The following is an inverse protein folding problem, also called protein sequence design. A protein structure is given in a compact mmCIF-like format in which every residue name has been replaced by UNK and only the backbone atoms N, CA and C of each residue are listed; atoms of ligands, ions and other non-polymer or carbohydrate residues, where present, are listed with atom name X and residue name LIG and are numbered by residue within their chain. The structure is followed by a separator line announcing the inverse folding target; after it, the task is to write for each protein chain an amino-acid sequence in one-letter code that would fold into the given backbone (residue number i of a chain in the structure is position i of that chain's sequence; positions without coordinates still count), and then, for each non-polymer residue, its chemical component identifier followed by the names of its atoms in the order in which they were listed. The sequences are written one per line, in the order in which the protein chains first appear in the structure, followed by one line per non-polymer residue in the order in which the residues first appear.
data_IF_953820283976
#
_entry.id   IF_953820283976
#
_cell.length_a   1.000
_cell.length_b   1.000
_cell.length_c   1.000
_cell.angle_alpha   90.00
_cell.angle_beta   90.00
_cell.angle_gamma   90.00
#
_symmetry.space_group_name_H-M   'P 1'
#
loop_
_entity.id
_entity.type
_entity.pdbx_description
1 polymer ?
#
# COMPACT_ATOMS: atom_id res chain seq x y z
N UNK A 1 -9.85 40.38 46.66
CA UNK A 1 -11.53 40.69 46.35
C UNK A 1 -12.19 40.36 47.73
N UNK A 2 -12.57 41.10 48.58
CA UNK A 2 -13.13 40.62 49.49
C UNK A 2 -14.29 39.96 49.92
N UNK A 3 -13.91 38.89 50.72
CA UNK A 3 -15.15 37.65 50.90
C UNK A 3 -16.61 38.21 50.81
N UNK A 4 -16.89 39.29 51.59
CA UNK A 4 -17.78 39.98 51.97
C UNK A 4 -18.35 40.14 50.72
N UNK A 5 -17.64 41.01 49.47
CA UNK A 5 -18.51 40.97 48.13
C UNK A 5 -18.74 39.78 47.21
N UNK A 6 -18.06 38.41 47.77
CA UNK A 6 -18.58 37.30 47.20
C UNK A 6 -19.82 36.98 47.45
N UNK A 7 -20.22 36.90 49.05
CA UNK A 7 -21.34 36.78 50.00
C UNK A 7 -22.89 37.08 49.09
N UNK A 8 -22.40 39.07 48.97
CA UNK A 8 -23.29 40.00 48.67
C UNK A 8 -23.66 39.00 47.01
N UNK A 9 -22.66 39.05 46.10
CA UNK A 9 -22.98 38.41 44.46
C UNK A 9 -23.97 36.76 44.87
N UNK A 10 -23.72 35.94 46.03
CA UNK A 10 -24.34 34.60 45.82
C UNK A 10 -25.83 34.86 46.16
N UNK A 11 -25.84 35.83 47.57
CA UNK A 11 -26.92 36.49 48.16
C UNK A 11 -28.09 36.95 46.86
N UNK A 12 -27.59 38.29 46.11
CA UNK A 12 -28.41 38.43 45.07
C UNK A 12 -28.63 37.65 44.28
N UNK A 13 -27.86 36.88 43.59
CA UNK A 13 -28.13 35.57 42.92
C UNK A 13 -29.34 34.46 43.08
N UNK A 14 -29.29 34.28 44.12
CA UNK A 14 -30.37 33.51 44.73
C UNK A 14 -31.85 34.68 44.96
N UNK A 15 -31.72 35.72 45.08
CA UNK A 15 -32.84 36.36 45.52
C UNK A 15 -33.47 37.16 43.98
N UNK A 16 -32.66 37.11 42.79
CA UNK A 16 -33.66 37.02 41.74
C UNK A 16 -33.68 35.69 40.69
N UNK A 17 -34.93 35.77 41.05
CA UNK A 17 -36.55 34.35 39.93
C UNK A 17 -35.64 34.36 38.78
N UNK A 18 -34.52 33.77 37.91
CA UNK A 18 -33.92 34.23 36.57
C UNK A 18 -32.54 33.87 36.45
N UNK A 19 -31.33 34.48 37.47
CA UNK A 19 -29.97 33.73 37.18
C UNK A 19 -29.96 32.02 36.99
N UNK A 20 -30.41 31.39 37.93
CA UNK A 20 -30.20 30.22 37.59
C UNK A 20 -30.95 29.28 36.63
N UNK A 21 -32.01 30.03 35.49
CA UNK A 21 -32.02 29.62 34.60
C UNK A 21 -31.58 30.22 33.01
N UNK A 22 -30.83 30.75 33.29
CA UNK A 22 -29.65 31.37 32.55
C UNK A 22 -28.42 30.96 32.67
N UNK A 23 -28.24 30.51 33.96
CA UNK A 23 -26.92 29.84 33.80
C UNK A 23 -27.30 28.24 33.20
N UNK A 24 -28.18 28.00 33.99
CA UNK A 24 -28.65 26.50 33.64
C UNK A 24 -28.87 25.93 32.11
N UNK A 25 -29.35 27.47 30.95
CA UNK A 25 -29.57 27.25 29.79
C UNK A 25 -28.16 26.77 29.54
N UNK A 26 -27.05 28.51 29.88
CA UNK A 26 -25.65 28.07 29.24
C UNK A 26 -24.79 27.04 29.60
N UNK A 27 -25.32 26.05 30.72
CA UNK A 27 -24.39 25.09 31.02
C UNK A 27 -24.87 23.69 30.27
N UNK A 28 -26.25 23.76 30.00
CA UNK A 28 -26.99 22.50 28.82
C UNK A 28 -26.90 22.60 27.54
N UNK A 29 -26.42 24.24 27.09
CA UNK A 29 -25.89 24.31 25.84
C UNK A 29 -24.42 23.98 25.76
N UNK A 30 -23.39 24.13 26.40
CA UNK A 30 -22.25 23.84 26.77
C UNK A 30 -22.02 22.19 26.58
N UNK A 31 -23.17 21.86 27.21
CA UNK A 31 -23.24 20.03 27.45
C UNK A 31 -23.67 19.75 26.63
N UNK A 32 -24.22 20.00 25.40
CA UNK A 32 -25.00 19.85 24.21
C UNK A 32 -24.01 20.11 23.58
N UNK A 33 -23.14 21.08 23.19
CA UNK A 33 -21.97 21.28 21.79
C UNK A 33 -21.18 20.45 22.46
N UNK A 34 -20.76 20.04 24.03
CA UNK A 34 -19.40 18.76 23.93
C UNK A 34 -19.74 17.47 23.75
N UNK A 35 -21.12 17.03 23.77
CA UNK A 35 -21.85 15.81 23.32
C UNK A 35 -22.05 15.56 21.94
N UNK A 36 -21.86 17.12 20.92
CA UNK A 36 -21.89 16.84 19.92
C UNK A 36 -20.65 16.48 19.34
N UNK A 37 -19.46 17.84 20.03
CA UNK A 37 -18.11 17.23 19.35
C UNK A 37 -18.07 15.68 19.80
N UNK A 38 -18.09 15.28 20.90
CA UNK A 38 -17.52 13.51 21.19
C UNK A 38 -18.68 13.06 19.99
N UNK A 39 -19.68 12.72 19.78
CA UNK A 39 -20.29 12.45 18.60
C UNK A 39 -19.40 12.51 16.80
N UNK A 40 -19.34 13.37 16.96
CA UNK A 40 -18.61 13.63 15.61
C UNK A 40 -17.13 13.46 15.50
N UNK A 41 -16.51 13.37 16.88
CA UNK A 41 -14.96 12.82 16.91
C UNK A 41 -15.48 11.24 17.04
N UNK A 42 -16.09 10.28 16.68
CA UNK A 42 -15.90 8.87 17.13
C UNK A 42 -15.12 8.23 15.67
N UNK A 43 -14.95 7.20 16.04
CA UNK A 43 -13.78 6.90 14.68
C UNK A 43 -14.62 6.02 13.35
N UNK A 44 -15.79 5.91 13.52
CA UNK A 44 -16.77 5.54 11.82
C UNK A 44 -16.76 7.27 11.54
N UNK A 45 -17.48 8.12 12.32
CA UNK A 45 -17.70 9.33 11.02
C UNK A 45 -16.35 10.05 11.17
N UNK A 46 -15.00 9.54 11.41
CA UNK A 46 -13.90 10.38 10.41
C UNK A 46 -13.44 9.41 9.61
N UNK A 47 -13.80 8.04 9.46
CA UNK A 47 -13.73 7.55 9.08
C UNK A 47 -14.66 7.67 7.09
N UNK A 48 -15.91 7.82 7.97
CA UNK A 48 -16.64 8.80 6.68
C UNK A 48 -16.05 9.98 6.13
N UNK A 49 -15.51 11.10 7.06
CA UNK A 49 -15.29 12.55 6.71
C UNK A 49 -14.22 12.20 6.17
N UNK A 50 -13.13 10.95 6.06
CA UNK A 50 -12.11 10.51 4.95
C UNK A 50 -12.73 10.27 3.73
N UNK A 51 -13.56 9.32 3.89
CA UNK A 51 -13.78 8.91 2.93
C UNK A 51 -14.10 9.71 1.56
N UNK A 52 -15.11 10.71 1.92
CA UNK A 52 -15.68 12.09 1.31
C UNK A 52 -15.00 13.15 0.88
N UNK A 53 -13.79 13.09 1.93
CA UNK A 53 -12.31 14.30 1.37
C UNK A 53 -11.63 13.94 0.07
N UNK A 54 -11.30 12.19 0.47
CA UNK A 54 -10.88 11.78 -0.89
C UNK A 54 -11.60 11.20 -1.93
N UNK A 55 -12.95 11.32 -1.98
CA UNK A 55 -13.90 11.50 -3.15
C UNK A 55 -13.79 12.65 -4.17
N UNK A 56 -13.98 14.06 -3.14
CA UNK A 56 -13.71 15.30 -3.68
C UNK A 56 -12.87 15.32 -4.86
N UNK A 57 -11.29 14.84 -3.88
CA UNK A 57 -9.93 15.35 -4.20
C UNK A 57 -9.74 14.23 -6.04
N UNK A 58 -10.56 13.14 -5.98
CA UNK A 58 -10.77 12.27 -7.10
C UNK A 58 -11.80 12.69 -8.11
N UNK A 59 -12.95 13.47 -7.54
CA UNK A 59 -13.83 14.26 -8.75
C UNK A 59 -12.64 15.08 -9.39
N UNK A 60 -12.03 16.10 -8.84
CA UNK A 60 -11.46 17.28 -9.11
C UNK A 60 -9.94 17.03 -9.83
N UNK A 61 -9.57 15.69 -10.13
CA UNK A 61 -8.41 15.23 -10.54
C UNK A 61 -9.50 14.59 -11.99
N UNK A 62 -10.46 14.45 -11.98
CA UNK A 62 -11.26 14.01 -13.19
C UNK A 62 -11.36 12.29 -13.25
N UNK A 63 -11.61 11.58 -11.83
CA UNK A 63 -11.58 10.61 -11.69
C UNK A 63 -12.82 10.17 -10.96
N UNK A 64 -13.21 8.90 -11.75
CA UNK A 64 -14.71 8.77 -11.08
C UNK A 64 -15.05 8.59 -9.10
N UNK A 65 -15.73 9.34 -9.21
CA UNK A 65 -16.08 9.83 -8.03
C UNK A 65 -17.00 8.83 -7.19
N UNK A 66 -16.89 8.58 -6.28
CA UNK A 66 -18.55 8.00 -5.48
C UNK A 66 -19.71 8.74 -5.63
N UNK A 67 -19.62 9.88 -5.78
CA UNK A 67 -20.81 10.90 -6.16
C UNK A 67 -20.70 11.73 -7.15
N UNK A 68 -21.18 12.12 -8.36
CA UNK A 68 -20.79 13.52 -9.17
C UNK A 68 -20.27 14.50 -8.62
N UNK A 69 -18.96 14.85 -9.11
CA UNK A 69 -18.36 16.04 -8.38
C UNK A 69 -17.72 15.93 -7.08
N UNK A 70 -18.23 14.49 -6.03
CA UNK A 70 -17.46 14.86 -4.77
C UNK A 70 -18.67 15.11 -3.69
N UNK A 71 -19.06 14.87 -2.93
CA UNK A 71 -19.95 14.79 -1.53
C UNK A 71 -19.59 15.15 -0.63
N UNK A 72 -19.85 16.04 0.29
CA UNK A 72 -19.79 16.51 1.59
C UNK A 72 -20.75 15.50 2.47
N UNK A 73 -20.25 15.53 3.73
CA UNK A 73 -20.66 14.76 4.48
C UNK A 73 -22.53 15.64 4.65
N UNK A 74 -22.75 16.75 4.73
CA UNK A 74 -23.79 17.12 4.31
C UNK A 74 -24.75 16.46 3.72
N UNK A 75 -24.21 16.33 1.84
CA UNK A 75 -24.49 15.73 0.92
C UNK A 75 -25.57 14.31 1.21
N UNK A 76 -24.47 13.95 2.11
CA UNK A 76 -24.65 12.39 2.03
C UNK A 76 -25.69 12.25 3.46
N UNK A 77 -25.55 13.16 4.18
CA UNK A 77 -27.06 13.06 5.71
C UNK A 77 -27.84 13.43 5.13
N UNK A 78 -28.24 14.60 3.80
CA UNK A 78 -29.29 15.39 3.24
C UNK A 78 -29.88 13.57 2.37
N UNK A 79 -28.92 13.05 1.38
CA UNK A 79 -29.59 11.93 1.15
C UNK A 79 -29.79 10.86 2.23
N UNK A 80 -29.14 10.49 2.89
CA UNK A 80 -29.70 9.45 4.11
C UNK A 80 -30.97 10.06 4.57
N UNK A 81 -31.33 11.17 4.66
CA UNK A 81 -32.50 11.57 5.48
C UNK A 81 -33.91 11.46 4.56
N UNK A 82 -33.51 11.11 2.75
CA UNK A 82 -34.84 10.52 2.41
C UNK A 82 -35.62 9.52 2.53
N UNK A 83 -34.61 8.31 3.31
CA UNK A 83 -35.70 7.44 4.08
C UNK A 83 -35.16 6.59 5.10
N UNK A 84 -36.00 6.27 5.59
CA UNK A 84 -35.51 5.29 6.69
C UNK A 84 -34.45 4.62 7.00
N UNK A 85 -34.70 3.63 5.68
CA UNK A 85 -33.61 2.69 5.35
C UNK A 85 -32.12 3.42 4.64
N UNK A 86 -31.77 4.51 4.72
CA UNK A 86 -30.45 5.37 4.65
C UNK A 86 -30.61 6.06 5.56
N UNK A 87 -31.71 6.04 6.86
CA UNK A 87 -30.79 7.09 7.68
C UNK A 87 -30.35 5.76 8.86
N UNK A 88 -31.07 4.56 8.55
CA UNK A 88 -30.19 3.12 9.45
C UNK A 88 -29.09 3.57 8.74
N UNK A 89 -28.74 3.61 7.73
CA UNK A 89 -27.49 2.67 6.68
C UNK A 89 -26.18 3.41 7.25
N UNK A 90 -26.59 4.97 7.14
CA UNK A 90 -25.91 5.92 7.80
C UNK A 90 -25.58 5.54 9.41
N UNK A 91 -26.37 5.47 9.85
CA UNK A 91 -25.94 5.59 11.50
C UNK A 91 -25.29 4.09 12.14
N UNK A 92 -25.27 2.56 11.02
CA UNK A 92 -25.14 1.89 10.90
C UNK A 92 -23.47 1.88 10.85
N UNK A 93 -23.07 2.38 9.45
CA UNK A 93 -21.69 2.77 8.32
C UNK A 93 -21.08 3.54 9.57
N UNK A 94 -21.09 4.42 10.58
CA UNK A 94 -20.34 5.36 11.44
C UNK A 94 -20.27 4.96 12.96
N UNK A 95 -21.07 3.80 13.28
CA UNK A 95 -21.61 3.65 14.88
C UNK A 95 -20.43 1.95 15.35
N UNK A 96 -19.79 2.41 16.28
CA UNK A 96 -18.48 1.87 16.35
C UNK A 96 -19.07 0.75 17.05
N UNK A 97 -18.35 -0.82 16.75
CA UNK A 97 -18.79 -2.29 17.04
C UNK A 97 -17.50 -2.62 17.98
N UNK A 98 -18.28 -2.35 19.39
CA UNK A 98 -17.25 -3.03 19.79
C UNK A 98 -15.65 -3.73 19.65
N UNK A 99 -14.61 -2.49 19.76
CA UNK A 99 -13.37 -2.90 19.31
C UNK A 99 -12.08 -3.25 18.43
N UNK A 100 -13.18 -2.82 17.45
CA UNK A 100 -12.23 -2.67 16.43
C UNK A 100 -12.06 -0.95 15.95
N UNK A 101 -11.43 -0.02 15.66
CA UNK A 101 -11.11 1.25 15.24
C UNK A 101 -10.51 1.47 14.12
N UNK A 102 -11.88 1.96 13.16
CA UNK A 102 -11.55 2.23 11.70
C UNK A 102 -10.13 2.64 11.27
N UNK A 103 -9.48 3.62 12.29
CA UNK A 103 -8.19 3.54 12.26
C UNK A 103 -7.52 4.94 13.23
N UNK A 104 -6.20 5.01 13.27
CA UNK A 104 -5.59 5.75 13.88
C UNK A 104 -4.78 6.82 12.84
N UNK A 105 -5.13 7.09 11.94
CA UNK A 105 -4.81 7.54 10.51
C UNK A 105 -4.32 9.36 10.36
N UNK A 106 -3.11 9.77 9.79
CA UNK A 106 -2.83 10.72 9.68
C UNK A 106 -2.65 11.48 8.03
N UNK A 107 -3.12 12.27 7.82
CA UNK A 107 -4.17 12.86 6.62
C UNK A 107 -2.87 13.07 5.34
N UNK A 108 -1.70 13.45 5.97
CA UNK A 108 -0.77 14.27 5.40
C UNK A 108 0.11 13.40 4.49
N UNK A 109 0.00 12.17 3.96
CA UNK A 109 0.64 11.28 3.30
C UNK A 109 -0.26 11.07 1.77
N UNK A 110 0.06 11.89 0.55
CA UNK A 110 -0.69 11.65 -0.43
C UNK A 110 -0.49 9.88 -1.22
N UNK A 111 0.41 9.71 -1.01
CA UNK A 111 0.95 7.81 -1.79
C UNK A 111 -0.10 7.15 -0.23
N UNK A 112 -0.26 7.05 0.53
CA UNK A 112 -0.92 6.29 1.98
C UNK A 112 -2.82 6.02 1.87
N UNK A 113 -2.95 7.55 0.90
CA UNK A 113 -4.03 7.84 1.17
C UNK A 113 -5.40 6.74 -0.18
N UNK A 114 -4.55 6.71 -0.82
CA UNK A 114 -5.86 5.35 -1.38
C UNK A 114 -5.37 3.67 -1.19
N UNK A 115 -4.65 3.65 -0.22
CA UNK A 115 -4.57 2.79 0.46
C UNK A 115 -5.25 2.73 1.80
N UNK A 116 -5.51 3.81 2.14
CA UNK A 116 -6.46 3.52 3.65
C UNK A 116 -7.58 3.95 3.56
N UNK A 117 -8.25 4.09 2.24
CA UNK A 117 -9.59 4.41 1.59
C UNK A 117 -9.99 2.88 1.71
N UNK A 118 -9.37 2.04 0.70
CA UNK A 118 -9.59 0.33 0.79
C UNK A 118 -9.36 -0.17 1.94
N UNK A 119 -8.25 0.24 3.40
CA UNK A 119 -8.97 -0.26 4.71
C UNK A 119 -10.09 0.59 5.09
N UNK A 120 -10.73 1.87 5.00
CA UNK A 120 -12.00 2.05 5.91
C UNK A 120 -12.96 1.13 5.28
N UNK A 121 -13.15 1.02 3.59
CA UNK A 121 -14.13 0.43 3.05
C UNK A 121 -13.99 -0.69 3.25
N UNK A 122 -13.37 -1.66 4.10
CA UNK A 122 -12.95 -3.20 4.24
C UNK A 122 -13.26 -2.80 5.96
N UNK A 123 -13.41 -2.53 6.52
CA UNK A 123 -13.78 -2.04 7.54
C UNK A 123 -15.70 -1.72 7.54
N UNK A 124 -15.73 -1.48 6.87
CA UNK A 124 -17.50 -0.92 6.37
C UNK A 124 -18.01 -2.21 5.70
N UNK A 125 -17.22 -2.90 5.03
CA UNK A 125 -17.76 -4.48 4.77
C UNK A 125 -17.93 -5.68 5.81
N UNK A 126 -17.10 -5.14 6.59
CA UNK A 126 -17.09 -6.08 8.27
C UNK A 126 -18.33 -5.79 8.94
N UNK A 127 -18.69 -4.77 8.62
CA UNK A 127 -19.92 -3.79 9.37
C UNK A 127 -21.15 -4.74 8.72
N UNK A 128 -21.33 -4.04 7.88
CA UNK A 128 -22.58 -4.25 7.07
C UNK A 128 -22.83 -6.07 6.50
N UNK A 129 -21.33 -6.72 6.93
CA UNK A 129 -21.62 -7.97 6.78
C UNK A 129 -21.78 -9.06 7.78
N UNK A 130 -21.65 -8.35 8.90
CA UNK A 130 -21.83 -8.49 10.67
C UNK A 130 -22.83 -9.70 10.61
N UNK A 131 -22.50 -11.10 11.09
CA UNK A 131 -24.46 -11.45 11.62
C UNK A 131 -24.58 -10.19 12.92
N UNK A 132 -23.88 -10.31 13.48
CA UNK A 132 -24.79 -9.08 14.85
C UNK A 132 -25.84 -8.27 14.71
N UNK A 133 -26.07 -7.66 13.22
CA UNK A 133 -27.15 -7.47 12.57
C UNK A 133 -28.45 -7.80 12.78
N UNK A 134 -28.34 -9.29 13.11
CA UNK A 134 -29.63 -9.94 13.38
C UNK A 134 -29.75 -10.06 14.79
N UNK A 135 -28.84 -9.99 15.69
CA UNK A 135 -29.10 -10.07 16.88
C UNK A 135 -29.84 -8.78 17.56
N UNK A 136 -31.73 -9.06 18.25
CA UNK A 136 -32.30 -8.22 18.99
C UNK A 136 -31.72 -7.21 19.99
N UNK A 137 -30.54 -8.00 21.02
CA UNK A 137 -30.14 -7.40 22.08
C UNK A 137 -29.75 -6.07 21.63
N UNK A 138 -28.25 -5.99 20.60
CA UNK A 138 -27.59 -5.28 19.96
C UNK A 138 -28.05 -4.25 19.08
N UNK A 139 -28.98 -4.79 18.14
CA UNK A 139 -30.16 -3.48 17.35
C UNK A 139 -30.85 -2.78 18.57
N UNK A 140 -31.28 -2.92 19.34
CA UNK A 140 -32.35 -2.44 20.62
C UNK A 140 -30.82 -1.72 21.32
N UNK A 141 -30.17 -1.58 21.94
CA UNK A 141 -28.62 -1.28 21.96
C UNK A 141 -28.19 -0.03 21.21
N UNK A 142 -28.36 -0.53 19.92
CA UNK A 142 -28.20 0.42 18.52
C UNK A 142 -29.29 1.78 18.24
N UNK A 143 -29.98 1.34 18.79
CA UNK A 143 -31.66 2.01 18.34
C UNK A 143 -31.80 3.29 19.44
N UNK A 144 -31.65 2.82 20.98
CA UNK A 144 -30.88 3.70 22.01
C UNK A 144 -30.09 4.72 22.17
N UNK A 145 -29.26 4.23 21.65
CA UNK A 145 -28.04 5.37 20.69
C UNK A 145 -28.60 5.85 19.84
N UNK A 146 -29.33 5.78 18.96
CA UNK A 146 -29.93 6.39 17.56
C UNK A 146 -30.85 7.71 18.24
N UNK A 147 -31.50 7.09 19.54
CA UNK A 147 -32.22 7.91 19.77
C UNK A 147 -31.87 9.03 20.62
N UNK A 148 -30.26 9.15 21.15
CA UNK A 148 -29.77 10.12 21.72
C UNK A 148 -29.25 10.98 21.10
N UNK A 149 -28.12 10.29 19.83
CA UNK A 149 -27.44 10.92 19.08
C UNK A 149 -27.96 11.23 17.64
N UNK A 150 -28.72 10.93 17.13
CA UNK A 150 -29.24 11.02 15.81
C UNK A 150 -29.60 13.08 15.47
N UNK A 151 -29.71 13.68 16.35
CA UNK A 151 -30.01 15.46 16.32
C UNK A 151 -28.44 15.79 16.40
N UNK A 152 -27.41 15.10 16.65
CA UNK A 152 -25.64 15.52 16.57
C UNK A 152 -25.25 15.38 15.12
N UNK A 153 -25.57 14.36 14.42
CA UNK A 153 -25.61 14.17 13.31
C UNK A 153 -26.74 14.77 11.83
N UNK A 154 -27.57 15.23 12.76
CA UNK A 154 -28.56 15.76 11.61
C UNK A 154 -29.32 14.39 10.60
N UNK A 155 -29.79 13.73 11.48
CA UNK A 155 -30.55 12.44 10.87
C UNK A 155 -32.28 12.71 11.65
N UNK A 156 -32.99 12.74 10.77
CA UNK A 156 -34.47 12.79 11.13
C UNK A 156 -34.84 11.73 12.10
N UNK A 157 -36.34 11.87 13.17
CA UNK A 157 -36.34 11.10 13.65
C UNK A 157 -37.08 9.72 12.83
N UNK A 158 -36.55 8.25 13.31
CA UNK A 158 -37.35 7.27 13.26
C UNK A 158 -37.65 6.48 14.42
N UNK A 159 -38.67 5.88 14.35
CA UNK A 159 -39.51 4.95 15.33
C UNK A 159 -38.83 3.71 15.45
N UNK A 160 -38.69 3.46 16.44
CA UNK A 160 -37.79 2.16 17.02
C UNK A 160 -38.55 1.07 16.03
N UNK A 161 -39.89 0.66 15.55
CA UNK A 161 -40.37 -0.62 14.99
C UNK A 161 -39.60 -0.26 13.41
N UNK A 162 -39.46 1.11 13.06
CA UNK A 162 -38.90 1.07 11.39
C UNK A 162 -37.40 1.11 11.69
N UNK A 163 -36.77 1.66 12.42
CA UNK A 163 -35.55 1.25 12.46
C UNK A 163 -35.11 -0.09 12.60
N UNK A 164 -35.48 -0.81 13.36
CA UNK A 164 -35.30 -2.42 13.59
C UNK A 164 -35.70 -3.05 12.44
N UNK A 165 -36.67 -2.32 11.64
CA UNK A 165 -36.93 -3.27 10.17
C UNK A 165 -35.91 -2.91 8.99
N UNK A 166 -35.63 -1.36 9.42
CA UNK A 166 -34.29 -1.45 7.39
C UNK A 166 -32.93 -1.94 8.02
N UNK A 167 -32.65 -2.29 9.93
CA UNK A 167 -31.52 -3.17 10.17
C UNK A 167 -31.57 -4.79 9.68
N UNK A 168 -32.74 -5.19 9.78
CA UNK A 168 -33.28 -6.46 9.29
C UNK A 168 -33.20 -6.66 7.57
N UNK A 169 -33.54 -5.37 6.80
CA UNK A 169 -33.47 -4.98 5.41
C UNK A 169 -31.79 -4.90 5.37
N UNK A 170 -31.19 -4.58 5.79
CA UNK A 170 -29.72 -4.19 5.57
C UNK A 170 -29.08 -5.37 5.53
N UNK A 171 -29.28 -6.52 6.84
CA UNK A 171 -28.95 -8.10 6.93
C UNK A 171 -29.29 -8.58 6.16
N UNK A 172 -30.51 -8.87 5.12
CA UNK A 172 -31.01 -9.87 4.30
C UNK A 172 -29.66 -9.07 2.76
N UNK A 173 -29.95 -7.68 2.91
CA UNK A 173 -28.72 -7.55 1.60
C UNK A 173 -27.62 -7.13 1.47
N UNK A 174 -27.12 -7.76 3.06
CA UNK A 174 -25.45 -7.97 3.83
C UNK A 174 -24.45 -8.32 2.21
N UNK A 175 -25.04 -9.88 1.53
CA UNK A 175 -23.95 -9.75 0.45
C UNK A 175 -23.80 -8.87 -0.77
N UNK A 176 -24.86 -8.47 -0.97
CA UNK A 176 -25.07 -7.33 -1.97
C UNK A 176 -23.85 -6.21 -1.88
N UNK A 177 -24.81 -5.74 -0.32
CA UNK A 177 -23.62 -4.66 0.34
C UNK A 177 -21.88 -4.45 0.04
N UNK A 178 -21.86 -5.75 0.63
CA UNK A 178 -20.39 -6.29 1.02
C UNK A 178 -19.66 -6.59 -0.80
N UNK A 179 -20.39 -6.95 -1.31
CA UNK A 179 -20.08 -6.87 -3.00
C UNK A 179 -19.79 -5.54 -3.60
N UNK A 180 -21.06 -4.64 -3.13
CA UNK A 180 -20.48 -3.31 -3.57
C UNK A 180 -19.38 -2.76 -3.16
N UNK A 181 -19.39 -2.49 -1.87
CA UNK A 181 -18.00 -2.11 -1.15
C UNK A 181 -16.55 -3.13 -1.36
N UNK A 182 -16.60 -3.93 -1.93
CA UNK A 182 -15.33 -4.49 -2.70
C UNK A 182 -14.99 -4.27 -3.74
N UNK A 183 -16.30 -4.25 -4.37
CA UNK A 183 -16.02 -3.33 -5.80
C UNK A 183 -15.42 -1.99 -5.85
N UNK A 184 -15.97 -1.19 -4.89
CA UNK A 184 -15.31 0.37 -4.55
C UNK A 184 -13.68 -0.06 -4.09
N UNK A 185 -13.44 -0.71 -3.39
CA UNK A 185 -12.10 -1.18 -2.89
C UNK A 185 -11.23 -1.31 -3.91
N UNK A 186 -11.35 -2.69 -4.61
CA UNK A 186 -10.29 -2.93 -5.50
C UNK A 186 -10.11 -1.77 -6.86
N UNK A 187 -11.70 -0.52 -6.83
CA UNK A 187 -11.29 0.43 -7.83
C UNK A 187 -10.23 1.71 -6.77
N UNK A 188 -10.41 1.98 -5.56
CA UNK A 188 -9.23 2.50 -5.18
C UNK A 188 -7.92 1.60 -4.97
N UNK A 189 -7.55 0.60 -4.99
CA UNK A 189 -6.52 0.11 -4.65
C UNK A 189 -5.36 0.19 -6.22
N UNK A 190 -6.72 -0.08 -7.20
CA UNK A 190 -6.34 0.07 -9.22
C UNK A 190 -5.96 2.10 -8.95
N UNK A 191 -6.71 2.66 -8.43
CA UNK A 191 -6.58 4.11 -8.84
C UNK A 191 -5.16 4.30 -7.81
N UNK A 192 -5.08 4.35 -6.33
CA UNK A 192 -3.89 4.02 -6.23
C UNK A 192 -2.32 4.18 -7.16
N UNK A 193 -2.59 2.72 -7.33
CA UNK A 193 -1.29 1.90 -7.94
C UNK A 193 -0.90 3.02 -9.44
N UNK A 194 -2.05 3.45 -9.96
CA UNK A 194 -1.63 4.48 -11.35
C UNK A 194 -1.34 5.56 -11.08
N UNK A 195 -2.00 6.74 -9.88
CA UNK A 195 -1.36 7.35 -9.31
C UNK A 195 0.21 7.30 -8.90
N UNK A 196 0.52 6.86 -8.18
CA UNK A 196 1.72 5.57 -8.07
C UNK A 196 2.81 5.95 -8.80
N UNK A 197 2.30 4.97 -10.07
CA UNK A 197 2.70 4.55 -11.16
C UNK A 197 3.23 6.33 -12.07
N UNK A 198 2.12 6.88 -12.06
CA UNK A 198 2.77 7.98 -12.58
C UNK A 198 3.36 8.96 -12.27
N UNK A 199 3.05 9.44 -10.77
CA UNK A 199 3.79 10.38 -10.10
C UNK A 199 6.16 9.62 -9.63
N UNK A 200 5.90 8.31 -10.21
CA UNK A 200 7.24 7.65 -10.18
C UNK A 200 7.87 7.99 -11.77
N UNK A 201 6.71 7.98 -12.69
CA UNK A 201 6.99 8.18 -14.06
C UNK A 201 7.42 10.04 -14.37
N UNK A 202 6.51 10.59 -13.51
CA UNK A 202 6.95 12.35 -13.46
C UNK A 202 8.11 12.97 -12.91
N UNK A 203 8.73 12.06 -11.65
CA UNK A 203 10.06 12.20 -10.96
C UNK A 203 10.92 11.19 -11.81
N UNK A 204 11.02 10.60 -12.48
CA UNK A 204 11.64 9.71 -13.43
C UNK A 204 12.12 10.74 -14.89
N UNK A 205 10.92 11.17 -15.06
CA UNK A 205 11.29 12.45 -16.26
C UNK A 205 11.83 13.41 -15.81
N UNK A 206 11.68 13.89 -14.61
CA UNK A 206 11.95 15.22 -13.68
C UNK A 206 13.72 14.92 -13.43
N UNK A 207 14.10 13.69 -13.12
CA UNK A 207 15.34 13.21 -12.63
C UNK A 207 15.86 12.04 -13.75
N UNK A 208 16.75 12.89 -14.41
CA UNK A 208 17.48 11.68 -15.63
C UNK A 208 18.42 11.06 -15.14
N UNK A 209 18.23 9.49 -15.31
CA UNK A 209 19.11 8.54 -14.82
C UNK A 209 20.86 9.48 -15.46
N UNK A 210 22.06 9.50 -13.95
CA UNK A 210 23.25 9.83 -14.82
C UNK A 210 23.93 8.22 -14.31
N UNK A 211 25.11 8.49 -15.19
CA UNK A 211 25.95 7.40 -15.04
C UNK A 211 26.83 7.32 -13.55
N UNK A 212 27.12 6.32 -12.86
CA UNK A 212 28.19 6.38 -11.93
C UNK A 212 29.33 5.59 -11.93
N UNK A 213 30.77 6.10 -12.04
CA UNK A 213 31.85 5.58 -12.26
C UNK A 213 32.50 5.58 -11.42
N UNK A 214 33.54 3.84 -11.01
CA UNK A 214 34.66 3.76 -10.25
C UNK A 214 33.57 3.71 -8.43
N UNK A 215 32.50 2.99 -9.00
CA UNK A 215 31.93 2.66 -7.19
C UNK A 215 32.81 1.44 -6.71
N UNK A 216 33.65 0.30 -7.34
CA UNK A 216 34.66 -0.17 -7.32
C UNK A 216 35.60 0.00 -6.49
N UNK A 217 36.19 1.28 -5.96
CA UNK A 217 37.18 2.13 -5.65
C UNK A 217 36.42 2.70 -4.74
N UNK A 218 35.00 2.85 -4.70
CA UNK A 218 34.09 3.19 -2.87
C UNK A 218 33.39 1.85 -2.36
N UNK A 219 33.40 0.78 -3.01
CA UNK A 219 33.04 -0.68 -1.93
C UNK A 219 33.47 -0.81 -0.86
N UNK A 220 34.16 -1.03 0.57
CA UNK A 220 34.96 -1.65 1.43
C UNK A 220 34.72 -3.27 1.46
N UNK A 221 35.14 -3.81 0.04
CA UNK A 221 35.20 -5.12 -0.14
C UNK A 221 36.61 -5.57 0.17
N UNK A 222 37.02 -6.94 0.68
CA UNK A 222 38.67 -7.17 0.79
C UNK A 222 39.23 -6.96 -0.87
N UNK A 223 40.07 -7.07 -0.30
CA UNK A 223 41.54 -6.62 -1.53
C UNK A 223 41.33 -7.29 -2.97
N UNK A 224 40.43 -8.25 -2.89
CA UNK A 224 39.98 -8.96 -4.71
C UNK A 224 40.26 -7.77 -5.86
N UNK A 225 41.70 -7.75 -6.42
CA UNK A 225 41.20 -7.17 -7.86
C UNK A 225 40.24 -7.57 -8.84
N UNK A 226 39.80 -8.77 -9.11
CA UNK A 226 38.51 -9.26 -9.62
C UNK A 226 37.13 -8.48 -9.42
N UNK A 227 36.69 -8.62 -7.75
CA UNK A 227 35.76 -8.05 -7.54
C UNK A 227 35.63 -6.34 -7.64
N UNK A 228 36.54 -5.76 -7.74
CA UNK A 228 36.57 -4.66 -7.99
C UNK A 228 36.72 -4.07 -9.43
N UNK A 229 37.23 -4.92 -10.18
CA UNK A 229 36.78 -4.90 -11.81
C UNK A 229 35.64 -4.95 -12.01
N UNK A 230 34.58 -6.05 -11.45
CA UNK A 230 33.46 -6.24 -11.63
C UNK A 230 32.53 -5.38 -11.11
N UNK A 231 32.70 -4.35 -9.99
CA UNK A 231 31.92 -3.73 -9.64
C UNK A 231 31.88 -2.43 -10.55
N UNK A 232 33.33 -1.92 -11.25
CA UNK A 232 33.49 -0.99 -11.76
C UNK A 232 33.24 -1.37 -13.48
N UNK A 233 32.90 -2.49 -13.57
CA UNK A 233 32.23 -3.46 -14.90
C UNK A 233 30.50 -3.02 -15.66
N UNK A 234 29.89 -2.99 -14.09
CA UNK A 234 28.43 -2.96 -14.07
C UNK A 234 28.25 -1.72 -14.62
N UNK A 235 26.97 -1.39 -15.18
CA UNK A 235 26.79 0.11 -15.75
C UNK A 235 25.67 0.66 -14.66
N UNK A 236 26.06 0.91 -14.00
CA UNK A 236 25.49 1.37 -12.31
C UNK A 236 24.74 2.81 -13.11
N UNK A 237 23.53 3.69 -12.61
CA UNK A 237 23.20 4.79 -13.16
C UNK A 237 22.47 5.03 -11.39
N UNK A 238 22.26 6.28 -11.27
CA UNK A 238 21.59 6.87 -10.53
C UNK A 238 20.51 8.26 -10.72
N UNK A 239 19.18 8.53 -10.20
CA UNK A 239 18.44 9.88 -10.59
C UNK A 239 18.73 10.58 -9.35
N UNK A 240 19.50 10.55 -8.25
CA UNK A 240 20.18 11.21 -7.35
C UNK A 240 21.56 11.11 -7.03
N UNK A 241 22.41 11.76 -8.06
CA UNK A 241 23.78 12.01 -7.89
C UNK A 241 24.55 12.37 -6.78
N UNK A 242 23.60 13.23 -5.86
CA UNK A 242 24.36 13.55 -4.61
C UNK A 242 23.71 12.56 -3.33
N UNK A 243 23.44 11.74 -3.45
CA UNK A 243 23.28 10.35 -2.66
C UNK A 243 24.23 9.45 -1.96
N UNK A 244 24.21 9.11 -0.87
CA UNK A 244 25.48 8.22 -0.70
C UNK A 244 24.46 7.24 -0.02
N UNK A 245 23.64 6.54 -0.57
CA UNK A 245 22.43 5.64 -0.46
C UNK A 245 22.48 4.60 -1.54
N UNK A 246 23.31 3.42 -1.10
CA UNK A 246 23.65 2.56 -2.16
C UNK A 246 22.14 1.68 -2.52
N UNK A 247 21.53 2.42 -2.31
CA UNK A 247 19.40 1.75 -3.09
C UNK A 247 19.53 2.68 -4.17
N UNK A 248 19.51 3.65 -4.17
CA UNK A 248 20.03 4.94 -5.05
C UNK A 248 20.23 4.19 -6.33
N UNK A 249 21.61 4.17 -6.41
CA UNK A 249 22.45 3.55 -7.32
C UNK A 249 21.80 2.04 -8.02
N UNK A 250 21.86 1.54 -9.28
CA UNK A 250 21.24 0.74 -9.71
C UNK A 250 21.48 0.22 -11.36
N UNK A 251 22.15 -1.01 -11.34
CA UNK A 251 22.14 -1.09 -12.85
C UNK A 251 20.60 -1.88 -13.36
N UNK A 252 20.17 -1.28 -14.73
CA UNK A 252 18.92 -2.07 -15.30
C UNK A 252 19.36 -3.12 -16.02
N UNK A 253 18.31 -4.05 -15.81
CA UNK A 253 18.17 -5.62 -16.20
C UNK A 253 16.92 -5.68 -16.68
N UNK A 254 16.66 -5.29 -17.94
CA UNK A 254 15.60 -4.70 -18.60
C UNK A 254 14.88 -3.80 -17.43
N UNK A 255 13.96 -4.41 -17.69
CA UNK A 255 12.57 -3.70 -16.79
C UNK A 255 12.87 -3.23 -15.05
N UNK A 256 13.89 -4.31 -14.73
CA UNK A 256 14.37 -4.73 -13.48
C UNK A 256 15.43 -3.76 -12.84
N UNK A 257 15.44 -3.29 -11.95
CA UNK A 257 16.42 -2.06 -11.19
C UNK A 257 17.12 -2.97 -10.24
N UNK A 258 18.42 -3.51 -10.49
CA UNK A 258 19.10 -4.47 -9.51
C UNK A 258 20.13 -3.30 -8.85
N UNK A 259 19.85 -3.05 -7.55
CA UNK A 259 20.07 -2.10 -6.66
C UNK A 259 22.05 -2.85 -6.01
N UNK A 260 23.01 -1.40 -6.13
CA UNK A 260 24.22 -1.22 -5.77
C UNK A 260 24.12 -2.32 -4.08
N UNK A 261 23.45 -1.44 -2.92
CA UNK A 261 22.96 -2.41 -2.42
C UNK A 261 22.47 -4.38 -2.02
N UNK A 262 21.85 -4.67 -3.29
CA UNK A 262 21.97 -5.79 -3.15
C UNK A 262 22.61 -6.96 -4.11
N UNK A 263 23.84 -6.25 -4.71
CA UNK A 263 24.95 -6.71 -5.12
C UNK A 263 25.76 -6.82 -4.15
N UNK A 264 25.91 -6.31 -2.94
CA UNK A 264 26.67 -5.77 -2.43
C UNK A 264 26.49 -6.87 -1.16
N UNK A 265 25.13 -7.32 -0.51
CA UNK A 265 24.80 -7.96 0.22
C UNK A 265 24.58 -9.24 -0.34
N UNK A 266 24.54 -9.67 -1.70
CA UNK A 266 24.67 -10.83 -2.37
C UNK A 266 25.93 -11.38 -2.34
N UNK A 267 26.97 -10.47 -2.49
CA UNK A 267 28.73 -10.87 -3.17
C UNK A 267 29.12 -10.79 -1.22
N UNK A 268 28.89 -10.27 -0.56
CA UNK A 268 29.32 -10.74 0.67
C UNK A 268 28.63 -12.04 1.95
N UNK A 269 27.72 -12.32 1.32
CA UNK A 269 27.10 -13.37 1.53
C UNK A 269 28.25 -14.99 0.60
N UNK A 270 28.06 -14.50 -0.75
CA UNK A 270 29.30 -15.21 -1.22
C UNK A 270 30.61 -15.84 -1.19
N UNK A 271 30.88 -14.67 -0.38
CA UNK A 271 32.33 -14.58 -0.24
C UNK A 271 32.50 -15.20 1.42
N UNK A 272 31.32 -14.85 2.13
CA UNK A 272 31.30 -15.68 3.54
C UNK A 272 31.46 -16.78 3.15
N UNK A 273 30.63 -17.52 2.21
CA UNK A 273 30.56 -19.28 1.68
C UNK A 273 31.95 -19.67 1.32
N UNK A 274 32.76 -18.85 0.53
CA UNK A 274 34.18 -19.06 0.25
C UNK A 274 35.06 -19.59 1.68
N UNK A 275 34.66 -18.59 2.38
CA UNK A 275 35.40 -18.43 3.87
C UNK A 275 35.30 -20.18 4.59
N UNK A 276 33.89 -20.42 4.55
CA UNK A 276 33.47 -21.27 5.57
C UNK A 276 33.96 -22.64 4.49
N UNK A 277 33.68 -22.56 3.30
CA UNK A 277 34.21 -23.61 2.49
C UNK A 277 35.57 -24.31 2.60
N UNK A 278 36.34 -23.17 2.52
CA UNK A 278 38.05 -23.27 3.05
C UNK A 278 38.08 -23.23 4.31
N UNK A 279 37.32 -23.32 5.27
CA UNK A 279 37.80 -23.57 6.77
C UNK A 279 36.96 -25.04 7.00
N UNK A 280 35.88 -25.58 6.31
CA UNK A 280 35.55 -27.23 6.07
C UNK A 280 36.63 -27.92 5.83
N UNK A 281 37.01 -27.58 4.42
CA UNK A 281 37.26 -28.31 3.31
C UNK A 281 39.18 -28.70 4.20
N UNK A 282 39.71 -27.60 4.51
CA UNK A 282 40.96 -27.29 4.93
C UNK A 282 42.09 -26.77 3.83
N UNK A 283 41.31 -26.77 2.95
CA UNK A 283 41.84 -26.63 1.60
C UNK A 283 41.63 -25.21 1.51
N UNK A 284 43.07 -24.13 0.80
CA UNK A 284 43.33 -22.71 0.41
C UNK A 284 42.39 -22.10 -0.63
N UNK A 285 41.06 -22.83 -0.47
CA UNK A 285 40.18 -22.39 -2.14
C UNK A 285 39.52 -20.50 -1.88
N UNK A 286 39.29 -20.47 -0.68
CA UNK A 286 38.95 -19.18 -0.28
C UNK A 286 39.32 -17.72 -0.99
N UNK A 287 40.61 -17.37 -2.05
CA UNK A 287 41.03 -16.64 -2.72
C UNK A 287 40.49 -16.88 -4.16
N UNK A 288 40.69 -18.05 -4.68
CA UNK A 288 40.13 -18.75 -5.82
C UNK A 288 38.17 -18.29 -6.00
N UNK A 289 38.00 -19.07 -5.25
CA UNK A 289 36.17 -18.84 -4.75
C UNK A 289 36.25 -17.63 -4.86
N UNK A 290 36.77 -15.99 -4.21
CA UNK A 290 36.04 -14.87 -4.31
C UNK A 290 36.51 -14.18 -5.52
N UNK A 291 37.60 -14.69 -6.10
CA UNK A 291 38.21 -14.28 -7.98
C UNK A 291 37.45 -14.91 -8.50
N UNK A 292 36.45 -16.10 -8.37
CA UNK A 292 35.57 -16.79 -9.20
C UNK A 292 33.59 -15.99 -8.90
N UNK A 293 33.84 -15.68 -7.79
CA UNK A 293 32.79 -14.57 -7.50
C UNK A 293 32.57 -13.16 -8.54
N UNK A 294 33.81 -12.61 -7.99
CA UNK A 294 34.27 -11.31 -9.24
C UNK A 294 34.05 -11.38 -10.67
N UNK A 295 34.75 -12.51 -11.18
CA UNK A 295 34.38 -13.09 -12.44
C UNK A 295 32.96 -13.18 -13.03
N UNK A 296 32.31 -14.06 -12.02
CA UNK A 296 30.72 -14.08 -12.16
C UNK A 296 30.22 -12.92 -12.62
N UNK A 297 30.32 -12.16 -11.40
CA UNK A 297 29.87 -10.48 -11.64
C UNK A 297 30.51 -9.80 -12.80
N UNK A 298 31.53 -9.97 -13.15
CA UNK A 298 32.08 -9.53 -14.53
C UNK A 298 31.50 -9.81 -16.06
N UNK A 299 31.08 -11.45 -15.76
CA UNK A 299 30.58 -12.03 -16.83
C UNK A 299 29.15 -11.54 -17.27
N UNK A 300 28.42 -11.54 -15.63
CA UNK A 300 26.70 -10.79 -16.12
C UNK A 300 26.59 -9.11 -16.27
N UNK A 301 28.22 -8.58 -16.18
CA UNK A 301 28.19 -7.07 -16.44
C UNK A 301 28.29 -6.89 -18.26
N UNK A 302 28.97 -8.03 -18.72
CA UNK A 302 28.82 -8.42 -19.72
C UNK A 302 27.94 -8.97 -20.29
N UNK A 303 27.15 -9.72 -20.28
CA UNK A 303 25.81 -10.23 -20.55
C UNK A 303 24.55 -8.81 -20.72
N UNK A 304 24.23 -7.81 -19.16
CA UNK A 304 23.35 -7.18 -19.69
C UNK A 304 24.00 -5.95 -20.48
N UNK A 305 24.84 -5.66 -21.00
CA UNK A 305 25.74 -4.31 -21.78
C UNK A 305 25.05 -5.59 -23.49
N UNK A 306 24.92 -6.94 -23.44
CA UNK A 306 24.97 -7.39 -24.70
C UNK A 306 23.92 -7.22 -25.27
N UNK A 307 23.72 -6.25 -26.54
CA UNK A 307 22.04 -6.06 -27.30
C UNK A 307 21.14 -7.26 -28.00
N UNK A 308 22.39 -7.99 -28.16
CA UNK A 308 21.47 -9.47 -28.75
C UNK A 308 20.58 -10.15 -28.19
N UNK A 309 20.99 -9.98 -26.37
CA UNK A 309 20.44 -11.33 -25.46
C UNK A 309 18.96 -9.91 -25.39
N UNK A 310 17.64 -10.37 -25.19
CA UNK A 310 16.36 -9.46 -24.59
C UNK A 310 16.42 -9.20 -23.45
N UNK A 311 16.45 -8.21 -23.17
CA UNK A 311 15.86 -7.47 -21.76
C UNK A 311 15.07 -8.39 -20.93
N UNK A 312 14.25 -9.47 -21.56
CA UNK A 312 12.95 -10.69 -20.76
C UNK A 312 13.96 -11.44 -20.76
N UNK A 313 14.70 -11.80 -21.24
CA UNK A 313 16.44 -13.05 -20.88
C UNK A 313 16.91 -12.67 -20.14
N UNK A 314 17.18 -11.52 -19.93
CA UNK A 314 18.78 -11.08 -18.65
C UNK A 314 17.98 -10.69 -17.66
N UNK A 315 16.67 -10.32 -17.15
CA UNK A 315 15.73 -10.34 -16.23
C UNK A 315 14.86 -11.81 -15.71
N UNK A 316 14.83 -12.53 -16.49
CA UNK A 316 14.76 -14.03 -16.29
C UNK A 316 15.41 -14.92 -16.02
N UNK A 317 16.52 -14.88 -16.42
CA UNK A 317 17.94 -15.19 -15.80
C UNK A 317 18.20 -15.08 -14.76
N UNK A 318 18.03 -13.49 -14.06
CA UNK A 318 18.41 -13.06 -13.21
C UNK A 318 17.53 -13.86 -11.73
N UNK A 319 16.30 -13.65 -12.26
CA UNK A 319 15.32 -14.70 -11.72
C UNK A 319 15.61 -15.86 -10.70
N UNK A 320 15.78 -16.51 -12.20
CA UNK A 320 16.38 -17.80 -11.77
C UNK A 320 17.37 -18.65 -11.12
N UNK A 321 18.57 -17.46 -10.80
CA UNK A 321 19.77 -17.39 -10.46
C UNK A 321 19.89 -16.54 -8.79
N UNK A 322 18.39 -16.15 -8.46
CA UNK A 322 18.31 -15.35 -7.37
C UNK A 322 17.37 -16.29 -6.41
N UNK A 323 18.61 -16.81 -4.90
CA UNK A 323 17.85 -17.14 -4.04
C UNK A 323 17.68 -17.21 -2.66
N UNK A 324 16.66 -16.32 -2.42
CA UNK A 324 16.58 -15.59 -1.14
C UNK A 324 17.45 -14.26 -1.35
N UNK A 325 18.15 -14.30 -0.26
CA UNK A 325 19.10 -12.93 -0.77
C UNK A 325 20.38 -13.09 -1.80
N UNK A 326 20.87 -14.30 -1.76
CA UNK A 326 21.82 -14.29 -2.93
C UNK A 326 21.62 -14.61 -4.69
N UNK A 327 22.25 -14.07 -5.14
CA UNK A 327 22.51 -13.93 -6.60
C UNK A 327 23.55 -14.66 -7.31
N UNK A 328 23.41 -15.62 -7.73
CA UNK A 328 24.38 -16.45 -8.38
C UNK A 328 24.72 -15.46 -9.96
N UNK A 329 25.51 -14.69 -9.53
CA UNK A 329 25.65 -13.94 -11.48
C UNK A 329 26.24 -14.69 -12.14
N UNK A 330 26.88 -15.44 -12.21
CA UNK A 330 27.92 -16.32 -12.89
C UNK A 330 26.54 -17.50 -13.50
N UNK A 331 25.73 -17.71 -12.90
CA UNK A 331 24.89 -18.52 -13.18
C UNK A 331 23.61 -18.11 -14.75
N UNK A 332 23.24 -16.64 -13.59
CA UNK A 332 22.46 -15.53 -14.46
C UNK A 332 23.56 -15.53 -15.93
N UNK A 333 24.15 -15.05 -15.77
CA UNK A 333 25.04 -14.84 -17.14
C UNK A 333 24.97 -16.08 -18.43
N UNK A 334 25.02 -17.17 -17.81
CA UNK A 334 25.03 -18.92 -18.30
C UNK A 334 24.04 -18.94 -18.76
N UNK A 335 23.16 -18.86 -17.81
CA UNK A 335 21.26 -18.99 -18.31
C UNK A 335 21.03 -17.75 -19.48
N UNK A 336 21.03 -16.70 -19.40
CA UNK A 336 21.11 -15.89 -20.43
C UNK A 336 21.97 -16.03 -21.93
N UNK A 337 22.94 -16.68 -22.02
CA UNK A 337 23.78 -17.09 -22.73
C UNK A 337 23.17 -18.39 -23.25
N UNK A 338 22.97 -19.12 -22.46
CA UNK A 338 22.19 -20.46 -23.23
C UNK A 338 21.23 -20.14 -23.98
N UNK A 339 20.14 -19.28 -23.26
CA UNK A 339 18.59 -19.07 -23.95
C UNK A 339 19.12 -18.18 -25.12
N UNK A 340 19.95 -17.75 -25.58
CA UNK A 340 20.15 -17.13 -26.53
C UNK A 340 21.08 -18.12 -27.70
N UNK A 341 21.50 -19.07 -26.90
CA UNK A 341 22.18 -20.12 -28.00
C UNK A 341 21.12 -20.87 -28.66
N UNK A 342 20.20 -21.21 -28.13
CA UNK A 342 18.74 -22.33 -28.39
C UNK A 342 18.08 -21.42 -28.55
N UNK A 343 17.99 -20.08 -28.67
CA UNK A 343 17.03 -19.67 -29.64
C UNK A 343 17.85 -18.97 -30.85
N UNK A 344 19.40 -19.26 -31.14
CA UNK A 344 19.65 -18.67 -32.43
C UNK A 344 19.14 -20.02 -33.06
N UNK A 345 19.52 -21.28 -32.44
CA UNK A 345 19.46 -22.34 -33.21
C UNK A 345 17.45 -22.82 -34.00
N UNK A 346 16.97 -21.89 -33.19
CA UNK A 346 15.13 -21.94 -33.43
C UNK A 346 15.15 -20.81 -34.30
N UNK A 347 16.36 -20.32 -34.71
CA UNK A 347 15.93 -19.11 -36.21
C UNK A 347 15.28 -17.76 -34.99
N UNK A 348 15.32 -17.87 -33.71
CA UNK A 348 14.60 -16.88 -32.95
C UNK A 348 13.18 -17.11 -32.89
N UNK A 349 12.56 -17.95 -33.14
CA UNK A 349 11.39 -18.54 -32.86
C UNK A 349 10.88 -19.62 -31.69
N UNK A 350 9.51 -19.67 -30.79
CA UNK A 350 9.29 -19.98 -30.19
C UNK A 350 9.45 -19.75 -28.63
N UNK A 351 10.04 -20.94 -27.74
CA UNK A 351 10.45 -20.63 -26.37
C UNK A 351 11.43 -21.74 -26.62
N UNK A 352 12.25 -21.35 -25.15
CA UNK A 352 13.59 -21.85 -24.45
C UNK A 352 13.50 -22.08 -23.24
N UNK A 353 13.91 -23.22 -22.52
CA UNK A 353 13.78 -23.52 -21.21
C UNK A 353 14.71 -23.06 -20.53
N UNK A 354 14.66 -22.16 -19.04
CA UNK A 354 15.99 -22.20 -18.26
C UNK A 354 16.35 -23.58 -17.33
N UNK A 355 15.30 -23.10 -16.19
CA UNK A 355 15.96 -23.77 -15.01
C UNK A 355 14.29 -24.06 -14.42
N UNK A 356 13.41 -23.61 -14.19
CA UNK A 356 11.97 -23.69 -13.79
C UNK A 356 10.93 -22.79 -15.02
N UNK A 357 11.79 -22.48 -15.73
CA UNK A 357 10.55 -21.36 -16.64
C UNK A 357 11.20 -21.65 -18.22
N UNK A 358 10.52 -21.60 -18.87
CA UNK A 358 10.54 -21.27 -20.39
C UNK A 358 10.43 -19.73 -20.77
N UNK A 359 11.45 -19.34 -21.62
CA UNK A 359 11.09 -17.63 -21.95
C UNK A 359 11.34 -17.85 -23.27
N UNK A 360 10.12 -16.62 -24.10
CA UNK A 360 10.15 -16.59 -25.56
C UNK A 360 11.27 -16.38 -26.05
N UNK A 361 11.88 -16.81 -27.49
CA UNK A 361 12.86 -16.42 -28.35
C UNK A 361 12.73 -15.34 -28.64
N UNK A 362 11.83 -14.27 -28.95
CA UNK A 362 11.47 -13.45 -29.38
C UNK A 362 11.59 -12.29 -28.38
N UNK A 363 11.93 -12.21 -27.32
CA UNK A 363 11.99 -11.42 -25.85
C UNK A 363 10.79 -10.92 -25.81
N UNK A 364 9.87 -11.28 -26.42
CA UNK A 364 8.41 -10.36 -26.16
C UNK A 364 7.35 -11.89 -25.83
N UNK A 365 6.51 -11.37 -24.89
CA UNK A 365 5.51 -12.24 -24.00
C UNK A 365 5.59 -13.02 -23.00
N UNK A 366 4.73 -13.59 -22.53
CA UNK A 366 4.90 -13.78 -21.66
C UNK A 366 6.34 -15.09 -20.75
N UNK A 367 6.27 -15.07 -20.12
CA UNK A 367 7.13 -16.03 -19.21
C UNK A 367 6.45 -17.22 -18.51
N UNK A 368 6.82 -18.70 -19.00
CA UNK A 368 5.73 -19.78 -18.48
C UNK A 368 6.66 -20.39 -17.67
N UNK A 369 6.25 -20.90 -16.53
CA UNK A 369 6.53 -22.57 -16.16
C UNK A 369 6.68 -23.48 -17.41
N UNK A 370 7.90 -23.97 -16.85
CA UNK A 370 8.75 -25.17 -17.99
C UNK A 370 7.35 -26.42 -18.36
N UNK A 371 6.46 -26.81 -16.79
CA UNK A 371 5.41 -27.70 -17.27
C UNK A 371 4.59 -27.33 -17.82
N UNK A 372 4.10 -25.88 -18.35
CA UNK A 372 3.17 -25.02 -18.84
C UNK A 372 3.44 -24.94 -20.13
N UNK A 373 4.49 -24.55 -20.47
CA UNK A 373 4.98 -24.42 -22.20
C UNK A 373 5.27 -26.06 -23.16
N UNK A 374 5.75 -26.80 -21.58
CA UNK A 374 5.93 -28.70 -22.45
C UNK A 374 4.54 -29.04 -22.65
N UNK A 375 3.24 -28.49 -21.75
CA UNK A 375 2.06 -29.34 -22.12
C UNK A 375 1.06 -28.15 -23.48
N UNK A 376 1.75 -27.12 -23.62
CA UNK A 376 1.50 -26.72 -24.32
C UNK A 376 2.62 -26.70 -26.10
N UNK A 377 3.71 -27.31 -25.94
CA UNK A 377 3.99 -27.68 -27.09
C UNK A 377 4.88 -26.56 -27.91
N UNK A 378 5.45 -25.91 -26.99
CA UNK A 378 5.98 -24.62 -27.46
C UNK A 378 7.62 -24.52 -26.97
N UNK A 379 8.08 -25.83 -26.10
CA UNK A 379 9.93 -25.97 -26.07
C UNK A 379 10.10 -27.31 -27.37
#
# INVERSE_FOLDING_TARGET
MNIKKFVYMFIICQSISGCGLAQKVELDKQYKEQKKEAALSTAGMKALEYVLEDDKITASEGGKSLCQGGCSLKDVIDKANNNTLGITAFYVAMHDYKGQTPSLYKIEDPSVRNSTMAEILNQFAAVFGSSILSDSDHISDLYRDFSKEREFFGLNNVGELDFKKSVAELYKRRSDLVVSISSLRDQARYNAKRIESKKMADYDEANPEVAVTDIGDAIPIEKSPALRRAFNSMPFVTRSPNSTDSRQVYARIGSYKLTLNQIELSTKELITECQRISAYSGLEIENPCINQVGNGLSNFASIIKNKSIPDLTKNTALGEATFGRIIDFDHAARLAKMHQEMCSRKNNSGYAAMVTVATPCSGHGDVLYISVAEKAGLL
#
